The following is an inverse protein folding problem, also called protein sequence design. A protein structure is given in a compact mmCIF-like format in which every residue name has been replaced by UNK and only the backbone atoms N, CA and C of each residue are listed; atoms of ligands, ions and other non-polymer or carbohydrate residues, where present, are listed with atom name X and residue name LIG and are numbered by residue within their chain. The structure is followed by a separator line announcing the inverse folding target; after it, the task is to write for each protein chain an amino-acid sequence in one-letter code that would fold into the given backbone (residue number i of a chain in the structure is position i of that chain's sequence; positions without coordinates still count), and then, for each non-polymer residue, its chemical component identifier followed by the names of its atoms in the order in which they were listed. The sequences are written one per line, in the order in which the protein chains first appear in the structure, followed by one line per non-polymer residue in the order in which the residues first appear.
data_IF_355325090892
#
_entry.id   IF_355325090892
#
_cell.length_a   1.000
_cell.length_b   1.000
_cell.length_c   1.000
_cell.angle_alpha   90.00
_cell.angle_beta   90.00
_cell.angle_gamma   90.00
#
_symmetry.space_group_name_H-M   'P 1'
#
loop_
_entity.id
_entity.type
_entity.pdbx_description
1 polymer ?
#
# COMPACT_ATOMS: atom_id res chain seq x y z
N UNK A 1 -14.70 9.05 -15.09
CA UNK A 1 -14.59 7.40 -14.80
C UNK A 1 -13.77 7.56 -13.52
N UNK A 2 -14.12 7.06 -12.51
CA UNK A 2 -13.15 6.49 -11.26
C UNK A 2 -12.13 5.64 -11.54
N UNK A 3 -10.90 6.23 -11.60
CA UNK A 3 -9.73 5.04 -11.97
C UNK A 3 -9.54 4.22 -10.28
N UNK A 4 -9.50 2.76 -10.99
CA UNK A 4 -9.17 2.00 -9.92
C UNK A 4 -8.12 1.95 -10.02
N UNK A 5 -7.01 2.40 -8.38
CA UNK A 5 -5.64 1.85 -8.84
C UNK A 5 -5.40 0.82 -7.75
N UNK A 6 -4.55 -0.32 -8.29
CA UNK A 6 -4.43 -1.70 -7.31
C UNK A 6 -2.64 -0.87 -6.46
N UNK A 7 -2.88 -1.27 -5.15
CA UNK A 7 -1.87 -0.25 -4.36
C UNK A 7 -1.63 -1.50 -3.75
N UNK A 8 -0.07 -1.40 -3.29
CA UNK A 8 0.35 -1.87 -1.95
C UNK A 8 0.67 -1.09 -0.86
N UNK A 9 0.88 -1.53 0.62
CA UNK A 9 1.24 -0.64 1.35
C UNK A 9 2.66 -1.35 2.41
N UNK A 10 3.76 -0.53 2.62
CA UNK A 10 4.92 -0.94 3.03
C UNK A 10 5.04 -0.25 4.10
N UNK A 11 5.17 -1.28 5.35
CA UNK A 11 5.75 -0.40 6.87
C UNK A 11 4.89 0.29 7.77
N UNK A 12 3.27 0.54 6.84
CA UNK A 12 2.52 1.91 7.14
C UNK A 12 1.30 1.48 8.51
N UNK A 13 1.45 1.94 9.69
CA UNK A 13 0.66 1.69 10.84
C UNK A 13 -0.39 3.03 10.85
N UNK A 14 -0.99 2.91 9.34
CA UNK A 14 -2.10 4.22 9.13
C UNK A 14 -2.93 3.81 10.11
N UNK A 15 -3.56 4.63 11.01
CA UNK A 15 -5.44 5.19 11.35
C UNK A 15 -6.34 4.57 10.23
N UNK A 16 -7.04 4.03 10.93
CA UNK A 16 -8.62 3.79 9.91
C UNK A 16 -8.85 5.41 9.18
N UNK A 17 -8.49 6.49 9.55
CA UNK A 17 -8.69 7.68 8.62
C UNK A 17 -8.07 7.73 7.72
N UNK A 18 -7.07 7.38 7.87
CA UNK A 18 -6.03 7.11 6.51
C UNK A 18 -6.98 6.77 4.88
N UNK A 19 -7.20 5.23 5.87
CA UNK A 19 -8.37 4.51 5.09
C UNK A 19 -9.31 4.90 4.46
N UNK A 20 -9.88 6.13 5.40
CA UNK A 20 -11.25 6.37 5.57
C UNK A 20 -11.22 7.46 4.16
N UNK A 21 -10.06 8.18 4.62
CA UNK A 21 -9.97 9.32 3.39
C UNK A 21 -9.65 9.01 1.83
N UNK A 22 -8.51 8.06 1.74
CA UNK A 22 -8.35 7.31 0.74
C UNK A 22 -9.47 6.64 -0.41
N UNK A 23 -10.70 6.48 0.59
CA UNK A 23 -12.02 5.29 0.10
C UNK A 23 -12.71 6.60 -0.19
N UNK A 24 -12.63 8.06 0.49
CA UNK A 24 -13.53 8.97 -0.03
C UNK A 24 -12.92 9.92 -1.20
N UNK A 25 -11.55 9.46 -1.66
CA UNK A 25 -11.16 10.08 -2.75
C UNK A 25 -12.07 9.69 -3.87
N UNK A 26 -12.63 11.03 -4.89
CA UNK A 26 -13.58 10.48 -5.62
C UNK A 26 -12.93 10.59 -7.19
N UNK A 27 -11.34 10.62 -7.18
CA UNK A 27 -10.74 10.82 -8.60
C UNK A 27 -10.11 9.24 -8.63
N UNK A 28 -9.28 8.96 -7.31
CA UNK A 28 -8.66 7.48 -7.24
C UNK A 28 -9.28 6.87 -6.28
N UNK A 29 -9.52 5.53 -7.14
CA UNK A 29 -10.25 4.61 -6.11
C UNK A 29 -8.89 3.42 -5.42
N UNK A 30 -8.53 3.30 -4.52
CA UNK A 30 -7.54 2.55 -4.07
C UNK A 30 -8.33 0.91 -3.81
N UNK A 31 -7.69 0.21 -4.56
CA UNK A 31 -7.97 -1.34 -4.29
C UNK A 31 -6.51 -2.21 -3.76
N UNK A 32 -6.44 -1.87 -2.29
CA UNK A 32 -5.57 -2.60 -1.77
C UNK A 32 -5.75 -4.34 -1.63
N UNK A 33 -3.98 -4.63 -2.65
CA UNK A 33 -4.21 -5.77 -2.83
C UNK A 33 -3.19 -6.37 -1.36
N UNK A 34 -1.58 -5.69 -1.88
CA UNK A 34 -0.75 -6.36 -0.07
C UNK A 34 -0.47 -5.16 0.82
N UNK A 35 -0.31 -6.00 1.94
CA UNK A 35 0.17 -5.07 2.95
C UNK A 35 1.42 -5.54 3.71
N UNK A 36 2.56 -5.19 4.00
CA UNK A 36 3.54 -5.46 4.70
C UNK A 36 4.01 -4.71 6.26
N UNK A 37 3.67 -5.38 7.32
CA UNK A 37 3.95 -4.31 8.38
C UNK A 37 5.29 -5.08 9.15
N UNK A 38 6.04 -4.48 9.83
CA UNK A 38 6.95 -4.25 10.36
C UNK A 38 6.25 -4.52 12.07
N UNK A 39 5.22 -5.07 12.03
CA UNK A 39 4.72 -5.61 13.35
C UNK A 39 3.22 -5.98 13.55
N UNK A 40 2.92 -6.46 14.60
CA UNK A 40 1.35 -6.40 14.75
C UNK A 40 0.67 -5.50 14.47
N UNK A 41 -0.25 -4.84 13.58
CA UNK A 41 -1.32 -4.33 13.27
C UNK A 41 -2.37 -4.04 13.67
N UNK A 42 -3.39 -3.91 14.21
CA UNK A 42 -4.91 -3.86 14.38
C UNK A 42 -5.73 -3.19 13.59
N UNK A 43 -5.74 -3.10 12.48
CA UNK A 43 -5.95 -2.28 11.76
C UNK A 43 -6.50 -2.36 10.47
N UNK A 44 -6.29 -4.15 10.21
CA UNK A 44 -6.39 -4.69 9.02
C UNK A 44 -7.80 -4.94 8.56
N UNK A 45 -8.17 -4.86 9.72
CA UNK A 45 -10.00 -5.62 10.12
C UNK A 45 -10.83 -4.76 8.73
N UNK A 46 -10.30 -3.57 8.48
CA UNK A 46 -11.61 -2.49 7.83
C UNK A 46 -11.08 -2.91 6.11
N UNK A 47 -10.08 -4.03 5.87
CA UNK A 47 -10.05 -3.99 4.37
C UNK A 47 -9.45 -5.49 4.20
N UNK A 48 -10.85 -6.38 4.36
CA UNK A 48 -10.22 -7.99 4.38
C UNK A 48 -9.60 -8.59 2.97
N UNK A 49 -10.21 -7.97 2.26
CA UNK A 49 -9.73 -8.22 0.68
C UNK A 49 -8.10 -7.97 0.24
N UNK A 50 -7.43 -7.48 1.42
CA UNK A 50 -6.22 -7.04 0.99
C UNK A 50 -5.14 -8.46 2.02
N UNK A 51 -4.75 -8.71 0.85
CA UNK A 51 -3.42 -9.76 1.40
C UNK A 51 -2.69 -9.59 2.66
N UNK A 52 -1.68 -10.07 3.66
CA UNK A 52 -1.10 -9.34 4.54
C UNK A 52 0.16 -10.20 4.06
N UNK A 53 1.25 -10.00 3.74
CA UNK A 53 2.49 -10.33 3.46
C UNK A 53 3.56 -9.96 4.55
N UNK A 54 4.91 -10.80 4.56
CA UNK A 54 5.50 -10.90 5.70
C UNK A 54 7.42 -10.30 4.93
N UNK A 55 7.11 -10.08 3.74
CA UNK A 55 7.94 -9.46 3.21
C UNK A 55 7.65 -8.34 2.18
N UNK A 56 8.34 -7.19 2.03
CA UNK A 56 7.99 -6.27 0.98
C UNK A 56 8.26 -6.48 -0.12
N UNK A 57 9.39 -7.99 -0.38
CA UNK A 57 9.48 -8.46 -1.98
C UNK A 57 8.36 -8.62 -2.65
N UNK A 58 6.92 -9.70 -1.68
CA UNK A 58 5.95 -9.75 -1.91
C UNK A 58 4.88 -8.78 -2.62
N UNK A 59 5.24 -7.21 -2.27
CA UNK A 59 4.50 -5.93 -2.85
C UNK A 59 5.80 -5.48 -4.31
N UNK A 60 6.89 -5.14 -3.98
CA UNK A 60 7.41 -5.00 -4.79
C UNK A 60 7.58 -6.08 -6.53
N UNK A 61 7.58 -7.37 -6.07
CA UNK A 61 7.66 -8.30 -7.58
C UNK A 61 6.47 -8.33 -8.24
N UNK A 62 5.05 -7.58 -7.60
CA UNK A 62 4.01 -8.05 -7.67
C UNK A 62 3.55 -7.30 -9.37
N UNK A 63 3.45 -8.04 -10.68
CA UNK A 63 3.07 -7.01 -11.54
C UNK A 63 1.63 -6.51 -11.51
N UNK A 64 0.67 -6.76 -10.43
CA UNK A 64 -0.30 -6.29 -10.89
C UNK A 64 -0.67 -4.48 -9.56
N UNK A 65 0.49 -4.70 -9.13
CA UNK A 65 0.62 -3.37 -8.23
C UNK A 65 0.84 -2.39 -9.02
N UNK A 66 0.50 -1.15 -9.11
CA UNK A 66 0.54 -0.03 -9.89
C UNK A 66 1.28 1.14 -9.01
N UNK A 67 0.79 1.04 -7.61
CA UNK A 67 1.20 1.93 -6.39
C UNK A 67 1.42 1.37 -5.17
N UNK A 68 2.57 1.60 -5.19
CA UNK A 68 3.34 1.47 -3.36
C UNK A 68 3.02 2.84 -2.10
N UNK A 69 2.41 2.54 -1.05
CA UNK A 69 2.63 3.79 -0.12
C UNK A 69 3.43 2.69 0.49
N UNK A 70 4.69 3.77 1.17
CA UNK A 70 6.16 3.67 1.60
C UNK A 70 6.12 4.45 2.88
N UNK A 71 5.91 3.58 4.08
CA UNK A 71 5.58 4.57 5.52
C UNK A 71 7.24 5.72 5.66
N UNK A 72 7.64 7.14 6.07
CA UNK A 72 8.60 7.36 6.04
C UNK A 72 9.61 6.56 6.85
N UNK A 73 9.41 5.74 7.52
CA UNK A 73 10.23 4.40 8.35
C UNK A 73 10.45 3.77 7.40
N UNK A 74 10.23 3.46 6.39
CA UNK A 74 10.43 2.26 5.19
C UNK A 74 11.35 2.61 3.84
N UNK A 75 11.96 4.13 3.91
CA UNK A 75 11.66 4.78 2.38
C UNK A 75 13.21 4.11 2.09
N UNK A 76 13.64 3.09 2.80
CA UNK A 76 15.30 2.13 1.88
C UNK A 76 14.36 1.00 1.17
N UNK A 77 12.82 1.35 0.90
CA UNK A 77 12.13 0.11 0.00
C UNK A 77 11.84 1.42 -1.29
N UNK A 78 11.90 2.07 -1.36
CA UNK A 78 11.64 3.17 -2.41
C UNK A 78 12.47 3.49 -3.76
N UNK A 79 13.61 3.36 -3.68
CA UNK A 79 14.34 2.70 -5.03
C UNK A 79 14.17 1.69 -4.99
N UNK A 80 13.78 0.43 -4.37
CA UNK A 80 13.25 -1.13 -4.96
C UNK A 80 12.16 -0.82 -5.53
N UNK A 81 11.32 0.07 -5.13
CA UNK A 81 9.81 0.42 -6.28
C UNK A 81 10.64 0.91 -6.82
N UNK A 82 10.94 1.94 -7.24
CA UNK A 82 10.87 2.99 -8.52
C UNK A 82 11.13 1.38 -9.42
N UNK A 83 12.74 1.14 -8.83
CA UNK A 83 13.22 0.34 -10.15
C UNK A 83 12.07 -0.72 -10.48
N UNK A 84 11.25 -1.06 -9.93
CA UNK A 84 10.16 -1.95 -10.19
C UNK A 84 9.38 -1.69 -10.75
N UNK A 85 9.23 -0.56 -11.48
CA UNK A 85 8.28 0.08 -12.33
C UNK A 85 7.04 0.31 -11.60
N UNK A 86 7.06 0.40 -10.25
CA UNK A 86 5.62 1.07 -9.51
C UNK A 86 6.15 2.58 -9.08
N UNK A 87 4.77 3.19 -9.35
CA UNK A 87 5.07 4.37 -8.87
C UNK A 87 4.95 4.45 -7.40
N UNK A 88 5.79 5.31 -6.49
CA UNK A 88 5.78 5.58 -4.88
C UNK A 88 5.08 6.32 -4.81
N UNK A 89 4.37 6.33 -3.28
CA UNK A 89 3.73 7.55 -2.69
C UNK A 89 4.40 7.51 -0.98
N UNK A 90 5.21 8.49 -0.53
CA UNK A 90 6.03 8.07 0.88
C UNK A 90 4.40 9.00 1.85
N UNK A 91 4.68 8.67 2.81
CA UNK A 91 3.35 8.80 3.74
C UNK A 91 3.68 8.98 5.16
#
# INVERSE_FOLDING_TARGET
MVKTISAGIIGCNMSEEFFRTTGVNKVESFFWKKIYLSGKSASIKSHPQAEIVERAESIINDVDIELVFVSANHLHFVKPVIESGKAVRVI
#
